data_IF_567912214732
#
_entry.id   IF_567912214732
#
_cell.length_a   1.000
_cell.length_b   1.000
_cell.length_c   1.000
_cell.angle_alpha   90.00
_cell.angle_beta   90.00
_cell.angle_gamma   90.00
#
_symmetry.space_group_name_H-M   'P 1'
#
loop_
_entity.id
_entity.type
_entity.pdbx_description
1 polymer ?
#
# COMPACT_ATOMS: atom_id res chain seq x y z
N UNK A 1 -35.61 -53.07 -44.30
CA UNK A 1 -36.55 -51.83 -44.26
C UNK A 1 -36.34 -51.09 -42.83
N UNK A 2 -34.95 -51.28 -42.01
CA UNK A 2 -34.08 -51.20 -40.25
C UNK A 2 -33.13 -50.33 -40.29
N UNK A 3 -32.15 -49.60 -40.83
CA UNK A 3 -31.13 -49.33 -41.30
C UNK A 3 -30.95 -47.76 -41.09
N UNK A 4 -32.20 -47.31 -41.74
CA UNK A 4 -32.31 -45.85 -42.24
C UNK A 4 -32.98 -44.99 -40.73
N UNK A 5 -33.64 -45.49 -39.66
CA UNK A 5 -33.39 -44.68 -38.41
C UNK A 5 -32.38 -44.80 -37.23
N UNK A 6 -31.31 -45.75 -37.74
CA UNK A 6 -30.22 -45.53 -36.81
C UNK A 6 -29.14 -44.56 -37.25
N UNK A 7 -29.41 -44.48 -38.26
CA UNK A 7 -28.52 -43.58 -38.59
C UNK A 7 -28.79 -41.79 -38.16
N UNK A 8 -30.36 -41.76 -38.54
CA UNK A 8 -30.48 -40.70 -38.05
C UNK A 8 -30.67 -40.05 -36.73
N UNK A 9 -30.67 -41.25 -35.67
CA UNK A 9 -30.60 -41.05 -34.12
C UNK A 9 -29.14 -41.02 -33.81
N UNK A 10 -27.85 -41.19 -34.39
CA UNK A 10 -26.83 -41.18 -34.42
C UNK A 10 -26.53 -39.62 -34.77
N UNK A 11 -27.00 -39.08 -35.95
CA UNK A 11 -26.56 -37.35 -36.03
C UNK A 11 -27.33 -36.46 -35.13
N UNK A 12 -28.64 -36.96 -34.92
CA UNK A 12 -28.83 -36.47 -33.33
C UNK A 12 -28.03 -36.33 -32.24
N UNK A 13 -27.66 -37.31 -31.97
CA UNK A 13 -27.10 -37.36 -30.84
C UNK A 13 -26.00 -37.28 -30.81
N UNK A 14 -25.33 -36.41 -31.97
CA UNK A 14 -23.89 -36.06 -32.28
C UNK A 14 -24.04 -34.53 -32.25
N UNK A 15 -24.72 -34.43 -33.13
CA UNK A 15 -25.01 -32.80 -33.20
C UNK A 15 -25.75 -32.05 -31.68
N UNK A 16 -26.68 -32.75 -30.81
CA UNK A 16 -26.81 -32.40 -29.19
C UNK A 16 -25.17 -32.59 -28.68
N UNK A 17 -24.28 -33.27 -28.45
CA UNK A 17 -23.30 -33.24 -28.05
C UNK A 17 -22.36 -32.15 -28.14
N UNK A 18 -22.22 -31.67 -29.69
CA UNK A 18 -21.52 -30.99 -29.62
C UNK A 18 -21.92 -28.93 -30.06
N UNK A 19 -23.25 -29.27 -29.57
CA UNK A 19 -23.79 -28.03 -29.25
C UNK A 19 -23.67 -28.38 -27.80
N UNK A 20 -24.18 -29.07 -26.70
CA UNK A 20 -23.84 -28.63 -25.37
C UNK A 20 -22.23 -28.28 -25.31
N UNK A 21 -21.20 -29.12 -25.66
CA UNK A 21 -20.07 -28.80 -25.51
C UNK A 21 -18.99 -27.55 -25.89
N UNK A 22 -19.88 -27.08 -27.29
CA UNK A 22 -20.16 -25.63 -27.80
C UNK A 22 -21.07 -24.40 -26.70
N UNK A 23 -22.22 -25.02 -26.07
CA UNK A 23 -22.23 -23.97 -24.86
C UNK A 23 -21.51 -24.22 -23.84
N UNK A 24 -21.17 -25.09 -23.35
CA UNK A 24 -19.96 -24.88 -21.98
C UNK A 24 -19.04 -24.12 -22.28
N UNK A 25 -18.16 -24.26 -23.52
CA UNK A 25 -17.44 -23.58 -23.65
C UNK A 25 -17.58 -22.04 -24.20
N UNK A 26 -18.61 -21.41 -24.57
CA UNK A 26 -18.94 -20.13 -24.60
C UNK A 26 -18.93 -19.64 -22.91
N UNK A 27 -19.75 -20.47 -22.48
CA UNK A 27 -19.96 -19.83 -20.94
C UNK A 27 -18.65 -19.80 -20.17
N UNK A 28 -17.77 -21.00 -20.47
CA UNK A 28 -16.16 -21.15 -19.57
C UNK A 28 -15.37 -19.64 -20.62
N UNK A 29 -15.90 -19.39 -21.43
CA UNK A 29 -14.86 -18.25 -21.90
C UNK A 29 -16.16 -16.79 -21.26
N UNK A 30 -17.12 -17.03 -21.55
CA UNK A 30 -17.55 -15.78 -20.76
C UNK A 30 -16.84 -15.31 -19.36
N UNK A 31 -16.96 -16.24 -18.80
CA UNK A 31 -16.77 -16.15 -17.07
C UNK A 31 -14.91 -16.18 -17.01
N UNK A 32 -13.91 -17.04 -18.10
CA UNK A 32 -12.47 -16.03 -18.01
C UNK A 32 -12.48 -14.26 -18.40
N UNK A 33 -13.25 -14.00 -19.24
CA UNK A 33 -13.61 -12.68 -19.85
C UNK A 33 -14.07 -11.66 -18.92
N UNK A 34 -14.68 -11.65 -18.09
CA UNK A 34 -15.26 -11.42 -16.78
C UNK A 34 -14.33 -11.46 -15.74
N UNK A 35 -13.96 -12.35 -15.53
CA UNK A 35 -12.92 -12.33 -14.69
C UNK A 35 -11.69 -11.65 -14.80
N UNK A 36 -11.20 -11.72 -16.52
CA UNK A 36 -9.68 -11.04 -16.37
C UNK A 36 -10.17 -9.34 -16.53
N UNK A 37 -11.45 -8.69 -16.50
CA UNK A 37 -11.59 -7.42 -16.87
C UNK A 37 -11.50 -7.51 -15.50
N UNK A 38 -12.52 -8.27 -14.66
CA UNK A 38 -12.36 -7.74 -12.81
C UNK A 38 -10.96 -7.38 -12.28
N UNK A 39 -10.27 -8.32 -12.25
CA UNK A 39 -8.54 -8.09 -12.03
C UNK A 39 -8.17 -7.11 -12.67
N UNK A 40 -8.14 -6.88 -14.14
CA UNK A 40 -7.54 -5.65 -14.53
C UNK A 40 -8.21 -3.98 -13.80
N UNK A 41 -9.48 -4.31 -14.03
CA UNK A 41 -9.90 -2.59 -12.98
C UNK A 41 -9.58 -3.33 -11.80
N UNK A 42 -9.41 -4.19 -10.97
CA UNK A 42 -8.75 -3.66 -9.24
C UNK A 42 -7.61 -3.10 -9.73
N UNK A 43 -6.49 -4.08 -10.19
CA UNK A 43 -5.07 -3.94 -10.40
C UNK A 43 -4.79 -2.46 -10.83
N UNK A 44 -5.57 -2.12 -11.74
CA UNK A 44 -5.51 -0.61 -12.23
C UNK A 44 -6.11 0.50 -10.98
N UNK A 45 -7.21 -0.08 -10.35
CA UNK A 45 -7.47 1.20 -9.28
C UNK A 45 -6.66 0.71 -8.46
N UNK A 46 -5.73 -0.05 -7.85
CA UNK A 46 -4.55 0.00 -6.96
C UNK A 46 -3.87 0.64 -7.15
N UNK A 47 -2.53 0.65 -8.39
CA UNK A 47 -2.01 1.51 -9.23
C UNK A 47 -2.64 2.98 -9.23
N UNK A 48 -3.54 3.25 -9.21
CA UNK A 48 -4.13 4.73 -9.46
C UNK A 48 -4.03 5.54 -7.90
N UNK A 49 -4.06 4.63 -6.99
CA UNK A 49 -4.78 5.28 -5.61
C UNK A 49 -3.19 4.33 -4.92
N UNK A 50 -1.91 4.47 -5.59
CA UNK A 50 -1.04 4.47 -4.64
C UNK A 50 -0.26 5.30 -4.42
N UNK A 51 -0.34 5.70 -2.79
CA UNK A 51 0.10 7.03 -2.56
C UNK A 51 1.48 7.97 -2.90
N UNK A 52 1.03 9.22 -3.15
CA UNK A 52 2.53 9.82 -3.61
C UNK A 52 3.53 10.14 -2.60
N UNK A 53 4.29 10.40 -2.73
CA UNK A 53 5.34 10.52 -1.85
C UNK A 53 5.41 11.96 -1.29
N UNK A 54 4.67 13.23 -2.04
CA UNK A 54 4.12 14.01 -0.99
C UNK A 54 3.12 14.16 -0.29
N UNK A 55 1.99 12.80 -0.57
CA UNK A 55 1.58 12.32 0.69
C UNK A 55 1.91 11.72 1.82
N UNK A 56 2.41 11.12 1.35
CA UNK A 56 3.73 10.11 2.18
C UNK A 56 4.67 11.16 3.59
N UNK A 57 5.26 12.29 2.82
CA UNK A 57 5.80 13.51 3.60
C UNK A 57 4.82 14.23 4.32
N UNK A 58 3.83 14.24 3.94
CA UNK A 58 2.71 14.74 5.36
C UNK A 58 2.53 14.03 6.70
N UNK A 59 2.05 12.79 6.11
CA UNK A 59 1.77 11.81 6.90
C UNK A 59 3.19 11.48 7.81
N UNK A 60 4.32 11.14 6.98
CA UNK A 60 5.90 10.82 8.45
C UNK A 60 6.11 12.08 8.70
N UNK A 61 6.03 13.17 8.44
CA UNK A 61 6.12 14.41 9.20
C UNK A 61 4.96 14.42 10.32
N UNK A 62 3.76 14.42 10.74
CA UNK A 62 2.50 14.28 11.24
C UNK A 62 3.03 12.57 12.50
N UNK A 63 3.41 11.99 12.22
CA UNK A 63 3.49 10.77 12.42
C UNK A 63 5.04 11.05 13.40
N UNK A 64 6.12 11.63 13.15
CA UNK A 64 7.60 12.14 13.31
C UNK A 64 6.91 13.11 14.73
N UNK A 65 6.31 14.30 14.17
CA UNK A 65 5.87 14.90 14.97
C UNK A 65 5.54 14.87 16.31
N UNK A 66 4.51 13.98 16.45
CA UNK A 66 3.96 13.43 17.69
C UNK A 66 4.81 11.94 18.00
N UNK A 67 5.86 11.69 18.01
CA UNK A 67 6.77 10.25 18.37
C UNK A 67 7.45 11.18 18.40
N UNK A 68 7.95 12.14 18.25
CA UNK A 68 9.17 13.18 19.26
C UNK A 68 8.31 13.96 20.55
N UNK A 69 7.05 14.44 20.09
CA UNK A 69 6.30 15.08 21.38
C UNK A 69 6.16 14.23 22.85
N UNK A 70 5.48 12.93 22.07
CA UNK A 70 4.61 11.71 23.10
C UNK A 70 6.19 10.88 23.81
N UNK A 71 7.54 10.31 23.05
CA UNK A 71 8.57 9.53 23.78
C UNK A 71 9.40 10.71 23.64
N UNK A 72 10.12 11.70 22.77
CA UNK A 72 11.11 12.17 22.85
C UNK A 72 11.36 13.35 23.78
N UNK A 73 10.04 14.08 23.20
CA UNK A 73 10.32 15.47 24.35
C UNK A 73 9.92 14.72 26.43
N UNK A 74 9.35 13.26 26.36
CA UNK A 74 8.95 13.22 27.61
C UNK A 74 10.28 12.43 28.05
N UNK A 75 11.15 11.75 27.39
CA UNK A 75 12.87 11.03 27.68
C UNK A 75 13.55 12.54 28.16
N UNK A 76 13.20 13.64 27.61
CA UNK A 76 14.29 14.23 27.55
C UNK A 76 14.05 14.99 29.43
N UNK A 77 12.71 15.06 29.58
CA UNK A 77 12.43 15.87 30.32
C UNK A 77 12.35 14.73 31.83
N UNK A 78 12.54 13.20 31.50
CA UNK A 78 13.06 12.36 32.70
C UNK A 78 14.49 12.68 33.26
N UNK A 79 15.45 13.14 32.02
CA UNK A 79 16.69 13.51 32.11
C UNK A 79 16.64 14.95 32.70
N UNK A 80 16.05 15.79 32.30
CA UNK A 80 16.04 17.38 32.84
C UNK A 80 14.62 17.40 33.92
N UNK A 81 14.55 19.04 34.36
CA UNK A 81 13.43 19.51 35.03
C UNK A 81 12.73 19.91 33.94
N UNK A 82 10.73 19.32 34.37
CA UNK A 82 9.65 19.08 34.12
C UNK A 82 9.03 20.22 33.18
N UNK A 83 9.78 21.86 33.43
CA UNK A 83 9.58 22.66 32.64
C UNK A 83 10.37 22.63 31.01
N UNK A 84 11.02 21.37 30.66
CA UNK A 84 11.57 21.26 29.72
C UNK A 84 10.81 20.65 28.76
N UNK A 85 9.49 19.86 28.99
CA UNK A 85 9.65 19.08 28.26
C UNK A 85 7.59 20.24 27.29
N UNK A 86 7.39 21.11 27.76
CA UNK A 86 6.59 22.06 27.11
C UNK A 86 7.20 22.91 25.80
N UNK A 87 8.78 23.73 26.43
CA UNK A 87 9.62 23.94 25.62
C UNK A 87 10.13 23.13 24.46
N UNK A 88 10.25 21.86 24.68
CA UNK A 88 10.32 20.83 23.82
C UNK A 88 9.09 20.43 22.78
N UNK A 89 8.60 20.53 22.92
CA UNK A 89 6.88 20.19 22.21
C UNK A 89 6.32 21.57 21.34
N UNK A 90 6.79 22.76 21.75
CA UNK A 90 6.95 23.81 21.10
C UNK A 90 7.80 23.90 19.86
N UNK A 91 9.30 23.51 20.20
CA UNK A 91 10.14 23.56 19.44
C UNK A 91 9.73 22.40 18.10
N UNK A 92 9.38 21.27 18.86
CA UNK A 92 9.21 20.62 17.37
C UNK A 92 7.66 21.22 16.45
N UNK A 93 6.87 21.68 17.32
CA UNK A 93 5.86 22.29 16.41
C UNK A 93 6.31 23.49 15.28
N UNK A 94 7.53 24.00 16.03
CA UNK A 94 8.02 24.98 15.21
C UNK A 94 8.77 24.51 13.85
N UNK A 95 9.39 23.36 14.37
CA UNK A 95 10.03 22.75 13.36
C UNK A 95 9.71 21.82 12.42
N UNK A 96 8.19 21.52 12.58
CA UNK A 96 7.61 20.73 11.08
C UNK A 96 7.98 20.90 9.95
N UNK A 97 8.22 21.92 9.58
CA UNK A 97 8.69 22.45 8.23
C UNK A 97 10.11 21.89 7.59
N UNK A 98 10.53 21.94 8.53
CA UNK A 98 12.36 21.83 8.63
C UNK A 98 12.45 19.83 8.53
N UNK A 99 11.44 19.15 9.76
CA UNK A 99 11.46 18.35 9.86
C UNK A 99 10.88 17.42 8.29
N UNK A 100 9.66 18.29 7.57
CA UNK A 100 9.46 17.61 6.22
C UNK A 100 10.13 17.46 5.04
N UNK A 101 11.17 18.63 5.47
CA UNK A 101 11.93 18.89 4.48
C UNK A 101 13.37 17.57 4.77
N UNK A 102 13.25 17.01 5.67
CA UNK A 102 14.47 16.30 6.02
C UNK A 102 13.88 15.18 5.69
N UNK A 103 12.55 14.63 5.77
CA UNK A 103 11.98 13.25 5.12
C UNK A 103 11.73 13.27 4.05
N UNK A 104 11.46 14.53 3.21
CA UNK A 104 11.84 14.59 1.84
C UNK A 104 13.06 14.32 0.98
N UNK A 105 14.26 14.58 1.61
CA UNK A 105 15.21 14.17 1.29
C UNK A 105 15.70 13.20 1.67
N UNK A 106 15.40 12.23 2.73
CA UNK A 106 16.26 11.06 3.30
C UNK A 106 15.25 10.10 3.08
N UNK A 107 14.37 10.29 2.61
CA UNK A 107 12.78 8.92 2.17
C UNK A 107 13.27 8.53 0.80
N UNK A 108 13.59 7.35 0.47
CA UNK A 108 13.88 6.43 -0.43
C UNK A 108 12.39 5.56 -0.54
N UNK A 109 12.20 6.00 -1.25
CA UNK A 109 10.64 4.87 -1.98
C UNK A 109 10.84 3.83 -3.23
N UNK A 110 10.25 2.66 -2.70
CA UNK A 110 10.39 1.52 -3.55
C UNK A 110 9.01 1.28 -3.98
N UNK A 111 8.26 1.57 -5.06
CA UNK A 111 7.44 1.38 -5.73
C UNK A 111 7.25 -0.15 -6.36
N UNK A 112 6.09 -0.98 -6.16
CA UNK A 112 5.51 -2.46 -6.19
C UNK A 112 4.36 -2.58 -7.10
N UNK A 113 4.11 -0.99 -7.92
CA UNK A 113 3.11 -1.15 -8.38
C UNK A 113 1.23 -0.47 -7.58
N UNK A 114 1.21 -2.19 -6.90
CA UNK A 114 0.19 -2.08 -6.23
C UNK A 114 0.02 -1.14 -4.60
N UNK A 115 1.46 -1.50 -4.14
CA UNK A 115 1.83 -0.62 -3.39
C UNK A 115 3.26 0.26 -3.15
N UNK A 116 3.33 0.80 -1.68
CA UNK A 116 5.36 1.46 -1.89
C UNK A 116 5.81 0.87 -0.61
N UNK A 117 7.00 1.16 -0.75
CA UNK A 117 7.30 0.78 0.49
C UNK A 117 8.30 1.96 0.72
N UNK A 118 8.18 2.77 2.02
CA UNK A 118 9.07 4.29 2.16
C UNK A 118 10.07 3.62 3.42
N UNK A 119 11.33 3.97 3.41
CA UNK A 119 12.53 3.67 4.11
C UNK A 119 12.94 5.21 4.23
N UNK A 120 12.73 5.76 5.91
CA UNK A 120 13.14 6.78 5.85
C UNK A 120 14.38 7.12 7.26
N UNK A 121 15.07 7.63 6.78
CA UNK A 121 16.73 7.71 7.80
C UNK A 121 16.75 9.10 8.32
N UNK A 122 16.84 9.38 9.39
CA UNK A 122 16.79 10.90 10.21
C UNK A 122 17.87 10.94 11.16
N UNK A 123 18.70 11.37 11.16
CA UNK A 123 20.37 11.52 11.83
C UNK A 123 20.26 12.75 12.19
N UNK A 124 19.33 13.47 13.00
CA UNK A 124 19.73 14.98 13.27
C UNK A 124 21.24 15.13 13.55
N UNK A 125 21.74 16.67 13.78
CA UNK A 125 22.97 16.60 14.91
C UNK A 125 22.98 16.75 16.36
N UNK A 126 23.82 15.63 16.78
CA UNK A 126 23.74 15.46 18.07
C UNK A 126 23.60 16.75 19.32
N UNK A 127 22.70 16.46 19.74
CA UNK A 127 22.67 15.36 21.05
C UNK A 127 21.72 14.73 20.81
N UNK A 128 20.68 14.93 19.47
CA UNK A 128 19.30 14.18 19.02
C UNK A 128 19.22 12.44 18.58
N UNK A 129 19.10 11.97 19.21
CA UNK A 129 19.13 10.49 18.47
C UNK A 129 18.79 10.36 17.44
N UNK A 130 19.36 9.69 15.87
CA UNK A 130 18.61 9.21 14.98
C UNK A 130 17.58 8.19 15.06
N UNK A 131 17.13 7.99 13.68
CA UNK A 131 15.90 6.80 13.70
C UNK A 131 15.49 6.54 12.76
N UNK A 132 15.25 5.49 12.23
CA UNK A 132 14.85 4.40 10.87
C UNK A 132 13.50 4.22 10.90
N UNK A 133 12.96 4.73 9.80
CA UNK A 133 11.20 4.35 9.45
C UNK A 133 11.15 3.43 8.24
N UNK A 134 10.44 2.06 8.91
CA UNK A 134 9.92 1.86 7.30
C UNK A 134 8.22 1.87 7.13
N UNK A 135 7.64 1.83 6.15
CA UNK A 135 6.21 2.38 6.20
C UNK A 135 5.86 1.56 4.67
N UNK A 136 4.80 0.81 4.77
CA UNK A 136 4.21 0.27 3.58
C UNK A 136 2.98 1.64 3.30
N UNK A 137 2.82 1.75 2.15
CA UNK A 137 1.72 2.80 1.65
C UNK A 137 1.15 1.69 0.40
N UNK A 138 -0.35 2.09 0.60
CA UNK A 138 -1.49 1.15 -0.11
C UNK A 138 -2.50 1.94 -0.02
N UNK A 139 -3.66 2.35 -1.46
CA UNK A 139 -4.88 2.65 -1.58
C UNK A 139 -5.05 4.18 -0.39
N UNK A 140 -3.88 4.85 -0.88
CA UNK A 140 -4.29 6.44 -0.27
C UNK A 140 -3.58 5.95 1.40
N UNK A 141 -3.77 4.78 1.78
CA UNK A 141 -3.29 4.19 3.43
C UNK A 141 -1.82 4.25 3.72
N UNK A 142 -1.40 4.82 4.78
CA UNK A 142 0.08 4.56 4.88
C UNK A 142 -0.04 3.53 6.57
N UNK A 143 1.33 3.00 6.90
CA UNK A 143 1.03 1.99 7.82
C UNK A 143 2.51 1.89 7.98
N UNK A 144 3.02 2.76 9.54
CA UNK A 144 4.62 2.30 9.92
C UNK A 144 4.94 0.83 10.66
N UNK A 145 5.40 0.36 9.96
CA UNK A 145 5.39 -0.97 10.81
C UNK A 145 7.01 -1.51 11.74
N UNK A 146 7.91 -0.15 11.55
CA UNK A 146 9.03 -0.54 12.09
C UNK A 146 9.70 0.89 12.50
N UNK A 147 10.10 1.19 13.53
CA UNK A 147 10.52 2.51 14.15
C UNK A 147 11.91 1.91 14.71
N UNK A 148 12.90 1.95 14.29
CA UNK A 148 14.28 1.63 15.44
C UNK A 148 15.44 3.12 15.17
N UNK A 149 16.10 3.17 16.70
CA UNK A 149 16.92 3.77 17.10
C UNK A 149 18.35 4.04 16.78
N UNK A 150 18.58 5.04 16.18
CA UNK A 150 20.27 4.81 15.51
C UNK A 150 21.45 4.75 16.23
#
# INVERSE_FOLDING_TARGET
MFDFKRTKTELIWKSAIVTIASMTMKIGQRLMWVGGVAIVGMGGLLVVTNPSNQAYEQYATERLTLYLKEEGCTQVSEKLDGIVQSFCKSLVDTARPQIKQLIAQQTKRQNYLLFSIYQTKLSPPAPAPGYYFETIGALENFYTYQVEEL
#
